data_IF_446398572967
#
_entry.id   IF_446398572967
#
_cell.length_a   1.000
_cell.length_b   1.000
_cell.length_c   1.000
_cell.angle_alpha   90.00
_cell.angle_beta   90.00
_cell.angle_gamma   90.00
#
_symmetry.space_group_name_H-M   'P 1'
#
loop_
_entity.id
_entity.type
_entity.pdbx_description
1 polymer ?
#
# COMPACT_ATOMS: atom_id res chain seq x y z
N UNK A 1 8.98 -71.59 -6.57
CA UNK A 1 8.68 -71.07 -5.08
C UNK A 1 9.04 -70.11 -5.16
N UNK A 2 8.92 -68.79 -6.04
CA UNK A 2 9.67 -67.71 -5.60
C UNK A 2 8.93 -66.13 -6.39
N UNK A 3 8.86 -66.35 -7.29
CA UNK A 3 8.36 -65.35 -8.73
C UNK A 3 6.67 -65.21 -8.62
N UNK A 4 5.59 -65.99 -8.09
CA UNK A 4 4.40 -65.53 -8.33
C UNK A 4 4.37 -64.71 -6.97
N UNK A 5 4.91 -64.59 -5.98
CA UNK A 5 4.73 -64.05 -4.79
C UNK A 5 4.88 -62.37 -4.99
N UNK A 6 5.74 -61.88 -5.54
CA UNK A 6 6.25 -60.95 -6.08
C UNK A 6 5.33 -59.62 -6.94
N UNK A 7 4.61 -60.32 -7.39
CA UNK A 7 3.51 -59.40 -8.37
C UNK A 7 2.12 -59.16 -8.21
N UNK A 8 2.03 -59.89 -6.49
CA UNK A 8 0.46 -59.56 -6.04
C UNK A 8 0.66 -58.05 -4.76
N UNK A 9 1.77 -57.51 -5.02
CA UNK A 9 1.87 -56.08 -4.27
C UNK A 9 1.87 -54.96 -5.01
N UNK A 10 2.17 -55.31 -6.18
CA UNK A 10 2.18 -53.91 -6.79
C UNK A 10 0.77 -53.70 -8.08
N UNK A 11 -0.61 -53.84 -7.21
CA UNK A 11 -1.89 -53.78 -7.97
C UNK A 11 -2.61 -53.08 -7.02
N UNK A 12 -2.87 -52.31 -5.97
CA UNK A 12 -2.65 -51.22 -4.79
C UNK A 12 -2.50 -50.73 -5.18
N UNK A 13 -3.11 -49.51 -5.40
CA UNK A 13 -2.05 -47.96 -4.97
C UNK A 13 -2.70 -47.57 -3.58
N UNK A 14 -1.58 -48.33 -2.97
CA UNK A 14 -1.22 -47.50 -1.66
C UNK A 14 -1.24 -46.01 -1.57
N UNK A 15 -1.85 -45.42 -0.53
CA UNK A 15 -2.15 -44.34 -0.32
C UNK A 15 -0.80 -43.25 0.00
N UNK A 16 0.73 -43.39 -0.64
CA UNK A 16 1.87 -43.27 -0.28
C UNK A 16 1.45 -41.76 -0.90
N UNK A 17 0.75 -41.25 -1.60
CA UNK A 17 0.36 -39.78 -1.99
C UNK A 17 -0.06 -39.16 -0.72
N UNK A 18 -1.00 -39.71 -0.08
CA UNK A 18 -1.52 -39.34 1.33
C UNK A 18 -0.45 -39.16 2.25
N UNK A 19 0.26 -40.68 2.34
CA UNK A 19 0.48 -40.60 3.43
C UNK A 19 2.23 -39.62 3.60
N UNK A 20 2.74 -39.81 2.32
CA UNK A 20 3.67 -38.77 2.01
C UNK A 20 2.95 -37.67 2.45
N UNK A 21 2.10 -36.39 1.60
CA UNK A 21 1.85 -35.62 2.45
C UNK A 21 1.52 -35.28 4.05
N UNK A 22 0.74 -36.58 4.53
CA UNK A 22 0.73 -36.31 5.79
C UNK A 22 1.97 -36.53 6.85
N UNK A 23 3.55 -37.18 5.98
CA UNK A 23 4.15 -37.52 7.13
C UNK A 23 5.21 -36.07 6.56
N UNK A 24 4.71 -35.26 5.55
CA UNK A 24 5.60 -34.30 5.17
C UNK A 24 4.98 -32.86 5.50
N UNK A 25 3.45 -32.80 6.14
CA UNK A 25 2.84 -31.87 6.72
C UNK A 25 3.21 -32.37 7.84
N UNK A 26 3.33 -33.08 8.24
CA UNK A 26 3.53 -33.77 10.50
C UNK A 26 5.00 -33.37 10.49
N UNK A 27 6.03 -33.15 9.83
CA UNK A 27 7.52 -33.12 9.65
C UNK A 27 7.71 -31.62 9.66
N UNK A 28 6.51 -31.17 8.60
CA UNK A 28 6.85 -29.12 8.50
C UNK A 28 6.08 -28.91 9.94
N UNK A 29 5.36 -29.04 10.52
CA UNK A 29 4.23 -29.27 11.86
C UNK A 29 5.84 -29.30 13.18
N UNK A 30 5.81 -30.15 13.03
CA UNK A 30 7.28 -30.55 13.72
C UNK A 30 8.72 -29.76 14.22
N UNK A 31 9.13 -29.37 12.76
CA UNK A 31 10.02 -28.16 11.78
C UNK A 31 9.81 -26.92 12.70
N UNK A 32 8.95 -26.47 12.36
CA UNK A 32 8.21 -25.18 12.79
C UNK A 32 7.99 -24.90 14.43
N UNK A 33 7.36 -26.27 15.13
CA UNK A 33 7.35 -25.92 16.48
C UNK A 33 8.63 -26.69 17.09
N UNK A 34 9.71 -27.25 16.28
CA UNK A 34 10.93 -26.69 17.13
C UNK A 34 11.69 -25.55 17.24
N UNK A 35 11.84 -25.05 15.54
CA UNK A 35 12.24 -24.01 15.67
C UNK A 35 11.68 -22.82 15.89
N UNK A 36 10.66 -22.58 16.50
CA UNK A 36 10.11 -21.69 17.53
C UNK A 36 9.54 -21.90 18.86
N UNK A 37 9.90 -23.34 19.41
CA UNK A 37 10.79 -23.36 20.50
C UNK A 37 12.16 -22.85 20.86
N UNK A 38 12.58 -23.17 19.39
CA UNK A 38 14.22 -22.41 19.84
C UNK A 38 14.40 -21.03 19.88
N UNK A 39 13.61 -20.62 19.10
CA UNK A 39 13.61 -18.71 18.66
C UNK A 39 13.03 -18.85 20.66
N UNK A 40 11.32 -19.10 20.92
CA UNK A 40 11.10 -18.75 22.50
C UNK A 40 12.58 -18.84 23.72
N UNK A 41 13.23 -19.80 23.62
CA UNK A 41 14.37 -20.27 24.65
C UNK A 41 15.69 -19.51 24.34
N UNK A 42 15.88 -19.16 23.46
CA UNK A 42 17.07 -18.28 22.56
C UNK A 42 16.43 -17.10 23.39
N UNK A 43 15.49 -16.55 22.90
CA UNK A 43 15.67 -14.76 22.78
C UNK A 43 14.19 -14.37 23.95
N UNK A 44 14.49 -13.19 24.15
CA UNK A 44 13.25 -12.78 25.05
C UNK A 44 12.19 -12.54 24.70
N UNK A 45 11.08 -12.37 25.05
CA UNK A 45 9.75 -11.87 24.76
C UNK A 45 9.27 -10.60 23.91
N UNK A 46 10.44 -9.68 24.54
CA UNK A 46 10.60 -8.12 23.71
C UNK A 46 11.66 -8.27 22.32
N UNK A 47 12.65 -9.25 22.37
CA UNK A 47 13.10 -9.39 21.18
C UNK A 47 12.50 -9.95 20.34
N UNK A 48 11.86 -11.04 20.13
CA UNK A 48 10.64 -11.73 19.51
C UNK A 48 9.95 -10.83 18.75
N UNK A 49 9.12 -10.27 19.61
CA UNK A 49 8.23 -9.70 19.22
C UNK A 49 8.34 -8.13 18.90
N UNK A 50 9.66 -7.26 18.84
CA UNK A 50 9.94 -6.16 17.80
C UNK A 50 10.40 -6.80 16.86
N UNK A 51 11.19 -7.29 16.53
CA UNK A 51 11.78 -7.92 15.20
C UNK A 51 10.92 -8.89 14.29
N UNK A 52 9.87 -9.25 15.09
CA UNK A 52 8.92 -10.30 14.15
C UNK A 52 7.80 -9.35 13.42
N UNK A 53 7.61 -8.17 14.17
CA UNK A 53 7.00 -7.10 14.04
C UNK A 53 7.33 -6.48 12.56
N UNK A 54 8.98 -5.71 12.64
CA UNK A 54 9.72 -5.37 12.05
C UNK A 54 9.88 -6.68 10.44
N UNK A 55 10.05 -7.35 10.80
CA UNK A 55 9.84 -8.33 9.52
C UNK A 55 8.92 -8.13 8.85
N UNK A 56 7.57 -8.39 9.49
CA UNK A 56 6.24 -8.41 8.96
C UNK A 56 6.33 -7.00 7.91
N UNK A 57 6.53 -6.35 8.77
CA UNK A 57 6.43 -4.51 8.11
C UNK A 57 7.23 -4.30 6.70
N UNK A 58 8.37 -5.02 6.69
CA UNK A 58 9.41 -4.94 5.78
C UNK A 58 9.03 -5.92 4.45
N UNK A 59 8.52 -6.93 4.79
CA UNK A 59 7.95 -8.03 3.67
C UNK A 59 6.36 -7.72 3.38
N UNK A 60 5.65 -7.20 4.02
CA UNK A 60 4.25 -7.46 4.16
C UNK A 60 3.65 -6.08 3.54
N UNK A 61 4.40 -5.02 4.34
CA UNK A 61 3.98 -3.61 3.71
C UNK A 61 5.45 -3.20 2.50
N UNK A 62 6.40 -2.90 3.25
CA UNK A 62 7.41 -2.38 2.64
C UNK A 62 7.87 -2.79 1.51
N UNK A 63 8.17 -3.97 0.99
CA UNK A 63 8.50 -5.07 0.00
C UNK A 63 7.19 -4.73 -1.42
N UNK A 64 6.54 -5.07 -0.95
CA UNK A 64 5.11 -5.16 -2.01
C UNK A 64 4.63 -3.45 -2.57
N UNK A 65 4.76 -2.07 -1.51
CA UNK A 65 4.67 -1.11 -1.59
C UNK A 65 5.68 -0.58 -2.46
N UNK A 66 6.99 -0.86 -2.21
CA UNK A 66 8.62 -0.57 -3.21
C UNK A 66 8.15 -1.12 -4.51
N UNK A 67 7.99 -2.26 -4.55
CA UNK A 67 7.92 -2.93 -6.05
C UNK A 67 6.34 -2.45 -7.16
N UNK A 68 5.58 -1.77 -6.19
CA UNK A 68 4.37 -1.08 -7.10
C UNK A 68 4.90 0.17 -7.54
N UNK A 69 5.53 0.63 -6.17
CA UNK A 69 5.73 2.36 -6.47
C UNK A 69 6.86 2.16 -7.68
N UNK A 70 8.34 1.18 -7.61
CA UNK A 70 8.90 1.07 -8.86
C UNK A 70 8.34 0.85 -9.97
N UNK A 71 7.34 -0.14 -10.47
CA UNK A 71 6.28 -0.37 -11.41
C UNK A 71 5.48 0.78 -11.88
N UNK A 72 5.02 1.96 -11.11
CA UNK A 72 4.84 3.24 -11.47
C UNK A 72 6.24 4.26 -11.99
N UNK A 73 7.21 4.26 -11.37
CA UNK A 73 8.31 5.39 -11.89
C UNK A 73 8.86 4.58 -13.02
N UNK A 74 9.21 2.85 -13.42
CA UNK A 74 9.68 2.62 -14.31
C UNK A 74 9.27 2.36 -15.72
N UNK A 75 7.71 2.36 -15.15
CA UNK A 75 6.89 2.12 -16.75
C UNK A 75 5.14 2.51 -16.35
N UNK A 76 5.46 4.50 -16.35
CA UNK A 76 4.43 5.20 -16.15
C UNK A 76 3.13 4.75 -17.14
N UNK A 77 3.71 4.69 -18.32
CA UNK A 77 2.46 5.18 -19.42
C UNK A 77 1.53 3.23 -19.19
N UNK A 78 2.42 1.91 -19.19
CA UNK A 78 1.27 0.87 -18.55
C UNK A 78 1.28 1.01 -17.54
N UNK A 79 1.26 1.56 -16.21
CA UNK A 79 1.13 1.65 -14.86
C UNK A 79 -0.40 2.76 -15.04
N UNK A 80 -0.15 4.00 -15.22
CA UNK A 80 -1.18 4.61 -16.04
C UNK A 80 -2.66 4.09 -16.78
N UNK A 81 -2.38 3.16 -17.35
CA UNK A 81 -3.18 2.44 -18.33
C UNK A 81 -3.89 1.52 -17.48
N UNK A 82 -3.13 1.19 -16.38
CA UNK A 82 -3.81 -0.09 -15.51
C UNK A 82 -4.93 0.49 -13.75
N UNK A 83 -4.87 1.51 -13.76
CA UNK A 83 -4.80 2.46 -12.67
C UNK A 83 -6.37 2.76 -13.08
N UNK A 84 -7.00 3.21 -11.69
CA UNK A 84 -8.49 3.69 -11.99
C UNK A 84 -8.21 5.40 -12.00
N UNK A 85 -7.12 6.18 -11.64
CA UNK A 85 -6.52 7.57 -11.75
C UNK A 85 -5.10 7.82 -12.18
N UNK A 86 -4.74 7.85 -13.49
CA UNK A 86 -3.41 7.93 -13.44
C UNK A 86 -2.51 8.92 -12.84
N UNK A 87 -3.09 10.06 -12.14
CA UNK A 87 -2.34 11.30 -11.09
C UNK A 87 -1.74 10.77 -10.14
N UNK A 88 -1.71 9.78 -9.97
CA UNK A 88 -0.77 8.94 -8.93
C UNK A 88 0.78 8.54 -9.17
N UNK A 89 0.40 8.18 -10.77
CA UNK A 89 1.81 7.74 -11.25
C UNK A 89 2.61 9.53 -11.95
N UNK A 90 1.78 10.58 -12.73
CA UNK A 90 1.98 11.68 -12.97
C UNK A 90 2.89 12.75 -12.18
N UNK A 91 2.07 12.41 -10.77
CA UNK A 91 2.82 12.91 -9.71
C UNK A 91 3.75 12.08 -9.04
N UNK A 92 4.14 10.83 -8.93
CA UNK A 92 4.71 10.29 -8.32
C UNK A 92 6.38 10.29 -8.39
N UNK A 93 7.54 10.92 -9.51
CA UNK A 93 8.72 11.51 -9.13
C UNK A 93 8.79 12.22 -8.73
N UNK A 94 8.08 13.44 -8.39
CA UNK A 94 8.18 14.57 -7.37
C UNK A 94 8.22 14.65 -5.95
N UNK A 95 7.03 13.40 -5.77
CA UNK A 95 6.38 13.49 -4.38
C UNK A 95 7.16 11.86 -3.84
N UNK A 96 7.31 11.10 -4.60
CA UNK A 96 8.12 9.97 -4.03
C UNK A 96 8.94 9.75 -2.72
N UNK A 97 10.28 10.49 -2.67
CA UNK A 97 10.82 10.62 -1.77
C UNK A 97 10.39 11.04 -0.11
N UNK A 98 9.75 12.28 -0.57
CA UNK A 98 9.19 12.98 0.51
C UNK A 98 7.66 11.96 1.12
N UNK A 99 7.64 10.98 0.54
CA UNK A 99 6.38 9.83 0.64
C UNK A 99 7.13 8.99 1.35
N UNK A 100 8.13 8.72 1.13
CA UNK A 100 8.80 7.42 1.73
C UNK A 100 9.78 8.16 2.81
N UNK A 101 10.23 8.89 3.05
CA UNK A 101 10.80 9.94 4.69
C UNK A 101 9.40 9.47 5.65
N UNK A 102 8.26 10.00 4.86
CA UNK A 102 6.98 10.02 5.98
C UNK A 102 6.39 8.68 6.16
N UNK A 103 6.48 7.64 5.41
CA UNK A 103 6.13 6.46 5.66
C UNK A 103 7.46 5.59 6.74
N UNK A 104 8.74 6.57 6.41
CA UNK A 104 9.79 5.74 7.46
C UNK A 104 9.58 6.15 8.60
N UNK A 105 9.39 7.53 9.17
CA UNK A 105 9.17 8.10 10.50
C UNK A 105 7.94 7.14 10.73
N UNK A 106 7.04 7.39 10.11
CA UNK A 106 5.57 6.87 10.74
C UNK A 106 5.62 5.22 10.97
N UNK A 107 6.13 4.20 10.54
CA UNK A 107 6.21 3.10 10.83
C UNK A 107 7.66 2.58 11.73
N UNK A 108 8.78 3.53 12.00
CA UNK A 108 9.43 3.52 13.00
C UNK A 108 8.93 4.23 14.26
N UNK A 109 7.84 5.00 13.98
CA UNK A 109 7.03 5.44 15.37
C UNK A 109 6.41 4.32 15.88
N UNK A 110 5.77 3.63 14.89
CA UNK A 110 5.07 2.06 15.15
C UNK A 110 5.65 1.15 15.62
N UNK A 111 6.93 1.26 15.50
CA UNK A 111 7.40 -0.28 15.88
C UNK A 111 8.41 0.48 16.97
N UNK A 112 8.54 1.68 17.64
CA UNK A 112 8.81 2.29 18.62
C UNK A 112 7.71 2.48 19.33
N UNK A 113 6.57 2.60 19.34
CA UNK A 113 5.50 2.57 20.24
C UNK A 113 5.07 1.37 20.80
N UNK A 114 5.34 0.25 19.83
CA UNK A 114 5.52 -0.95 20.04
C UNK A 114 6.19 -1.71 20.77
N UNK A 115 7.65 -1.47 20.66
CA UNK A 115 8.56 -1.84 21.76
C UNK A 115 8.13 -1.13 22.52
N UNK A 116 7.96 0.05 23.23
CA UNK A 116 7.69 0.46 24.37
C UNK A 116 6.80 0.30 25.07
N UNK A 117 5.25 -0.48 24.23
CA UNK A 117 4.31 -0.74 25.28
C UNK A 117 4.87 -2.27 25.50
N UNK A 118 5.13 -2.96 24.81
CA UNK A 118 5.65 -4.72 25.11
C UNK A 118 6.80 -4.63 26.29
N UNK A 119 7.76 -3.26 26.52
CA UNK A 119 9.13 -2.84 27.25
C UNK A 119 8.47 -2.26 28.73
N UNK A 120 7.96 -1.56 28.90
CA UNK A 120 7.24 -0.78 29.74
C UNK A 120 6.05 -1.19 30.75
N UNK A 121 5.19 -1.80 30.29
CA UNK A 121 3.70 -2.79 30.79
C UNK A 121 4.23 -4.02 31.47
N UNK A 122 3.45 -4.44 32.60
CA UNK A 122 3.80 -5.76 33.33
C UNK A 122 3.67 -6.58 33.07
N UNK A 123 2.55 -6.52 31.75
CA UNK A 123 1.61 -7.46 31.32
C UNK A 123 2.33 -7.46 29.95
N UNK A 124 2.40 -9.19 29.45
CA UNK A 124 2.53 -9.67 28.30
C UNK A 124 1.31 -9.09 27.61
N UNK A 125 1.39 -7.92 26.19
CA UNK A 125 0.86 -7.86 25.34
C UNK A 125 -0.20 -8.63 24.25
N UNK A 126 1.51 -9.31 24.20
CA UNK A 126 1.34 -10.30 22.85
C UNK A 126 1.86 -11.38 23.49
N UNK A 127 1.45 -12.49 23.78
CA UNK A 127 2.24 -13.52 24.88
C UNK A 127 3.01 -14.10 24.03
N UNK A 128 4.11 -14.77 24.15
CA UNK A 128 5.09 -15.22 23.39
C UNK A 128 5.82 -16.62 24.40
N UNK A 129 4.80 -17.92 23.62
CA UNK A 129 4.66 -19.12 24.63
C UNK A 129 5.01 -19.92 23.64
N UNK A 130 5.88 -20.96 24.28
CA UNK A 130 5.94 -22.17 23.64
C UNK A 130 5.25 -22.99 23.45
N UNK A 131 3.91 -22.81 23.73
CA UNK A 131 2.32 -23.62 23.13
C UNK A 131 2.09 -22.48 22.49
N UNK A 132 2.12 -23.21 20.85
CA UNK A 132 0.84 -22.79 20.02
C UNK A 132 -0.31 -22.28 19.96
N UNK A 133 -0.73 -21.29 19.32
CA UNK A 133 -2.26 -20.99 19.68
C UNK A 133 -3.16 -22.06 18.82
N UNK A 134 -3.71 -22.34 19.23
CA UNK A 134 -4.64 -23.00 18.95
C UNK A 134 -5.36 -22.76 17.27
N UNK A 135 -6.04 -23.45 15.77
CA UNK A 135 -6.33 -22.83 14.82
C UNK A 135 -7.33 -22.26 14.57
N UNK A 136 -8.43 -22.72 15.47
CA UNK A 136 -9.52 -22.08 15.82
C UNK A 136 -9.70 -20.93 16.39
N UNK A 137 -8.87 -20.45 17.23
CA UNK A 137 -8.45 -19.33 17.75
C UNK A 137 -7.86 -18.37 17.00
N UNK A 138 -6.89 -18.88 15.89
CA UNK A 138 -6.36 -18.11 15.34
C UNK A 138 -7.32 -17.66 14.44
N UNK A 139 -7.93 -18.02 13.35
CA UNK A 139 -9.24 -18.20 12.92
C UNK A 139 -10.14 -16.82 13.34
N UNK A 140 -10.41 -17.37 14.76
CA UNK A 140 -11.44 -16.02 15.35
C UNK A 140 -11.00 -15.12 15.58
N UNK A 141 -9.87 -14.86 16.30
CA UNK A 141 -8.78 -13.62 16.34
C UNK A 141 -8.54 -12.95 15.13
N UNK A 142 -8.44 -13.33 13.98
CA UNK A 142 -8.30 -12.74 12.78
C UNK A 142 -9.29 -12.16 11.88
N UNK A 143 -10.80 -13.22 12.21
CA UNK A 143 -12.30 -12.69 11.89
C UNK A 143 -12.76 -11.64 12.71
N UNK A 144 -12.24 -11.68 13.92
CA UNK A 144 -13.07 -10.82 14.58
C UNK A 144 -12.26 -9.40 14.57
N UNK A 145 -10.70 -9.33 14.42
CA UNK A 145 -10.08 -8.25 14.00
C UNK A 145 -10.73 -7.64 12.82
N UNK A 146 -10.54 -8.91 11.90
CA UNK A 146 -11.24 -8.10 10.86
C UNK A 146 -12.32 -6.71 10.32
N UNK A 147 -13.36 -7.46 11.20
CA UNK A 147 -14.72 -6.50 11.63
C UNK A 147 -14.18 -5.83 12.92
N UNK A 148 -13.49 -5.77 13.40
CA UNK A 148 -13.36 -4.61 14.52
C UNK A 148 -12.60 -3.51 14.09
N UNK A 149 -11.43 -4.07 13.33
CA UNK A 149 -10.42 -2.91 12.81
C UNK A 149 -11.57 -2.14 11.48
N UNK A 150 -12.43 -2.88 10.68
CA UNK A 150 -13.00 -1.86 9.63
C UNK A 150 -13.97 -1.17 10.89
N UNK A 151 -14.63 -1.30 11.12
CA UNK A 151 -15.12 -0.84 11.66
C UNK A 151 -14.89 0.68 12.69
N UNK A 152 -13.55 0.73 13.55
CA UNK A 152 -13.34 1.62 14.27
C UNK A 152 -12.38 2.31 12.73
N UNK A 153 -11.81 1.72 11.80
CA UNK A 153 -11.53 2.48 10.71
C UNK A 153 -12.73 3.66 10.04
N UNK A 154 -13.60 3.07 9.79
CA UNK A 154 -14.79 3.76 9.27
C UNK A 154 -15.57 4.86 10.41
N UNK A 155 -15.53 4.34 11.35
CA UNK A 155 -15.99 6.03 12.30
C UNK A 155 -15.21 6.57 12.27
N UNK A 156 -13.35 6.12 12.82
CA UNK A 156 -12.59 7.68 12.77
C UNK A 156 -12.17 7.58 11.52
N UNK A 157 -12.41 7.21 10.66
CA UNK A 157 -11.78 8.36 9.64
C UNK A 157 -13.03 9.34 8.96
N UNK A 158 -14.27 8.72 9.14
CA UNK A 158 -15.57 9.54 9.17
C UNK A 158 -15.75 10.78 9.97
N UNK A 159 -15.30 10.66 11.06
CA UNK A 159 -14.77 11.40 12.14
C UNK A 159 -13.65 12.43 11.70
N UNK A 160 -12.88 12.15 11.52
CA UNK A 160 -11.55 13.33 11.15
C UNK A 160 -12.03 14.09 9.89
N UNK A 161 -12.89 13.69 9.14
CA UNK A 161 -13.16 14.14 7.95
C UNK A 161 -13.78 15.47 8.39
N UNK A 162 -15.32 15.45 9.25
CA UNK A 162 -15.75 16.47 9.72
C UNK A 162 -15.65 16.97 10.72
N UNK A 163 -14.86 16.34 11.90
CA UNK A 163 -14.34 17.36 13.33
C UNK A 163 -12.67 17.56 13.34
N UNK A 164 -11.98 17.42 12.61
CA UNK A 164 -10.72 17.26 12.55
C UNK A 164 -9.83 17.42 10.61
N UNK A 165 -10.92 18.18 10.10
CA UNK A 165 -10.36 18.48 8.32
C UNK A 165 -8.97 18.74 7.99
N UNK A 166 -8.32 19.72 9.00
CA UNK A 166 -6.94 19.92 8.83
C UNK A 166 -5.87 18.94 9.21
N UNK A 167 -6.89 18.21 10.34
CA UNK A 167 -5.15 17.28 10.57
C UNK A 167 -5.10 16.55 9.52
N UNK A 168 -6.62 15.82 9.10
CA UNK A 168 -6.59 15.03 7.96
C UNK A 168 -6.15 15.78 6.14
N UNK A 169 -5.84 16.62 5.76
CA UNK A 169 -5.86 17.64 4.76
C UNK A 169 -4.33 17.05 4.41
N UNK A 170 -3.65 16.32 5.52
CA UNK A 170 -2.12 15.92 4.39
C UNK A 170 -2.79 14.18 3.76
N UNK A 171 -3.61 13.66 4.30
CA UNK A 171 -3.79 12.24 3.58
C UNK A 171 -4.59 12.49 2.71
N UNK A 172 -4.82 13.72 2.23
CA UNK A 172 -5.71 14.01 0.61
C UNK A 172 -4.68 15.07 0.03
N UNK A 173 -3.48 15.26 0.76
CA UNK A 173 -2.77 16.09 -0.18
C UNK A 173 -1.77 15.30 -1.65
N UNK A 174 -1.87 14.21 -1.80
CA UNK A 174 -1.13 13.32 -2.59
C UNK A 174 -2.59 12.51 -2.84
N UNK A 175 -2.33 11.72 -4.47
CA UNK A 175 -3.52 10.78 -4.69
C UNK A 175 -2.94 9.26 -3.78
N UNK A 176 -3.59 8.79 -4.05
CA UNK A 176 -3.46 7.21 -3.63
C UNK A 176 -2.28 6.34 -4.40
N UNK A 177 -1.28 5.95 -3.49
CA UNK A 177 -0.21 5.18 -3.41
C UNK A 177 0.53 4.62 -2.50
N UNK A 178 1.05 3.39 -2.48
CA UNK A 178 0.96 2.63 -1.40
C UNK A 178 1.68 3.19 0.06
N UNK A 179 2.54 3.96 -0.53
CA UNK A 179 3.69 4.95 0.11
C UNK A 179 2.59 5.84 1.25
N UNK A 180 1.66 6.62 0.31
CA UNK A 180 0.48 7.17 1.25
C UNK A 180 0.07 6.70 2.32
N UNK A 181 -0.37 5.25 2.13
CA UNK A 181 -1.09 4.52 3.24
C UNK A 181 -0.45 4.85 4.67
N UNK A 182 1.24 4.58 4.45
CA UNK A 182 2.05 5.01 5.64
C UNK A 182 2.31 6.48 5.85
N UNK A 183 2.39 7.46 4.97
CA UNK A 183 2.92 8.54 5.24
C UNK A 183 2.04 9.37 4.86
N UNK A 184 0.75 9.00 6.17
CA UNK A 184 -0.07 10.21 6.61
C UNK A 184 0.27 11.52 7.57
N UNK A 185 -0.57 12.45 8.13
CA UNK A 185 0.19 12.71 9.07
C UNK A 185 0.12 11.86 10.49
N UNK A 186 1.15 11.82 11.03
CA UNK A 186 1.31 11.11 12.48
C UNK A 186 0.12 10.95 13.43
N UNK A 187 -0.63 11.61 13.45
CA UNK A 187 -1.64 11.48 14.24
C UNK A 187 -2.85 10.58 13.67
N UNK A 188 -3.13 11.06 12.08
CA UNK A 188 -3.77 9.90 11.33
C UNK A 188 -3.07 8.58 11.58
N UNK A 189 -2.17 8.58 11.05
CA UNK A 189 -1.44 6.94 11.27
C UNK A 189 -1.52 6.55 12.60
N UNK A 190 -1.26 6.93 13.60
CA UNK A 190 -1.77 6.40 14.78
C UNK A 190 -3.62 6.17 15.12
N UNK A 191 -4.21 6.77 14.55
CA UNK A 191 -5.80 7.01 14.56
C UNK A 191 -5.90 5.90 13.57
N UNK A 192 -5.86 6.05 12.27
CA UNK A 192 -6.83 5.20 11.40
C UNK A 192 -6.01 4.27 11.02
N UNK A 193 -4.50 4.14 11.74
CA UNK A 193 -3.62 2.96 10.69
C UNK A 193 -3.40 1.54 12.09
N UNK A 194 -2.60 2.70 13.02
CA UNK A 194 -2.07 1.87 14.23
C UNK A 194 -3.05 1.13 14.74
N UNK A 195 -4.25 2.36 15.74
CA UNK A 195 -5.16 1.73 16.76
C UNK A 195 -6.04 0.78 16.32
N UNK A 196 -6.63 0.39 14.70
CA UNK A 196 -7.57 -0.60 14.00
C UNK A 196 -7.08 -1.37 14.33
N UNK A 197 -5.63 -1.68 13.83
CA UNK A 197 -4.54 -2.80 13.70
C UNK A 197 -4.78 -3.73 15.05
N UNK A 198 -4.38 -2.88 15.61
CA UNK A 198 -3.84 -3.18 17.45
C UNK A 198 -4.89 -3.67 18.35
N UNK A 199 -6.33 -2.99 17.96
CA UNK A 199 -7.29 -3.12 19.06
C UNK A 199 -7.98 -4.51 19.47
N UNK A 200 -8.40 -5.11 18.54
CA UNK A 200 -8.55 -6.31 18.93
C UNK A 200 -7.66 -7.27 19.30
N UNK A 201 -6.31 -7.27 19.09
CA UNK A 201 -5.03 -8.12 19.75
C UNK A 201 -4.62 -7.58 20.60
N UNK A 202 -5.01 -6.91 21.00
CA UNK A 202 -4.59 -5.65 22.33
C UNK A 202 -5.88 -6.78 23.64
N UNK A 203 -7.09 -6.18 22.95
CA UNK A 203 -8.19 -6.40 23.76
C UNK A 203 -8.36 -8.41 23.98
N UNK A 204 -7.83 -8.87 23.14
CA UNK A 204 -8.04 -10.34 23.50
C UNK A 204 -6.55 -11.20 23.51
N UNK A 205 -5.60 -10.19 23.71
CA UNK A 205 -4.33 -10.57 24.51
C UNK A 205 -3.68 -11.91 23.40
N UNK A 206 -4.43 -11.58 22.12
CA UNK A 206 -3.93 -12.43 21.04
C UNK A 206 -2.47 -12.54 21.03
N UNK A 207 -2.12 -14.28 20.94
CA UNK A 207 -0.55 -14.71 20.60
C UNK A 207 0.19 -14.07 20.07
N UNK A 208 1.23 -14.44 20.04
CA UNK A 208 2.28 -13.09 19.20
C UNK A 208 1.93 -13.70 17.66
N UNK A 209 2.20 -15.27 17.07
CA UNK A 209 2.37 -15.24 15.97
C UNK A 209 0.84 -14.72 15.66
N UNK A 210 -0.40 -15.17 16.34
CA UNK A 210 -1.64 -14.61 15.30
C UNK A 210 -1.99 -12.87 15.45
N UNK A 211 -1.14 -12.19 16.19
CA UNK A 211 -1.00 -11.10 16.28
C UNK A 211 -0.42 -10.82 14.61
N UNK A 212 0.75 -11.46 14.78
CA UNK A 212 1.85 -11.30 13.59
C UNK A 212 0.91 -11.49 11.88
N UNK A 213 0.06 -12.38 11.87
CA UNK A 213 -0.57 -13.07 10.51
C UNK A 213 -1.75 -11.73 10.75
N UNK A 214 -2.46 -11.05 11.68
CA UNK A 214 -3.54 -10.03 11.50
C UNK A 214 -2.52 -8.79 11.21
N UNK A 215 -1.80 -8.14 10.67
CA UNK A 215 -0.19 -6.95 11.02
C UNK A 215 -0.39 -7.18 9.17
N UNK A 216 0.39 -8.60 8.83
CA UNK A 216 0.43 -8.99 7.52
C UNK A 216 -0.79 -8.85 7.19
N UNK A 217 -1.82 -9.18 7.21
CA UNK A 217 -3.26 -9.13 6.22
C UNK A 217 -3.65 -7.79 6.49
N UNK A 218 -3.01 -6.96 7.17
CA UNK A 218 -3.54 -5.21 7.62
C UNK A 218 -2.80 -4.79 6.62
N UNK A 219 -0.97 -4.86 6.39
CA UNK A 219 0.13 -4.62 5.80
C UNK A 219 -0.60 -4.46 4.33
N UNK A 220 -0.83 -6.19 4.04
CA UNK A 220 -1.27 -6.28 2.33
C UNK A 220 -2.47 -5.83 2.25
N UNK A 221 -3.81 -5.52 3.15
CA UNK A 221 -4.91 -4.43 2.84
C UNK A 221 -4.46 -3.30 2.35
N UNK A 222 -3.04 -2.74 2.87
CA UNK A 222 -3.30 -0.95 2.64
C UNK A 222 -2.47 -0.91 1.79
N UNK A 223 -1.46 -1.44 1.19
CA UNK A 223 -0.70 -1.72 -0.17
C UNK A 223 -2.17 -2.12 -1.43
N UNK A 224 -2.88 -3.02 -1.27
CA UNK A 224 -3.61 -3.13 -2.30
C UNK A 224 -4.64 -1.97 -2.49
N UNK A 225 -5.23 -1.06 -1.26
CA UNK A 225 -5.93 -0.52 -0.77
C UNK A 225 -5.31 0.79 -1.63
N UNK A 226 -4.37 1.44 -1.65
CA UNK A 226 -3.50 2.31 -2.15
C UNK A 226 -2.49 2.21 -3.41
N UNK A 227 -3.16 1.38 -3.91
CA UNK A 227 -1.89 0.98 -5.06
C UNK A 227 -2.95 1.47 -6.47
N UNK A 228 -4.65 1.77 -6.03
CA UNK A 228 -4.41 2.66 -6.96
C UNK A 228 -5.46 1.56 -8.76
N UNK A 229 -4.60 0.53 -8.54
CA UNK A 229 -4.50 -1.01 -9.55
C UNK A 229 -6.29 -1.23 -10.15
N UNK A 230 -6.61 -1.48 -11.39
CA UNK A 230 -7.48 -2.32 -11.75
C UNK A 230 -7.08 -3.38 -11.99
N UNK A 231 -8.03 -4.49 -11.44
CA UNK A 231 -7.77 -5.97 -11.83
C UNK A 231 -6.64 -6.92 -11.28
N UNK A 232 -5.65 -6.33 -11.14
CA UNK A 232 -4.13 -6.81 -10.23
C UNK A 232 -4.33 -7.54 -9.41
N UNK A 233 -5.73 -6.90 -8.17
CA UNK A 233 -6.05 -7.77 -6.89
C UNK A 233 -7.10 -8.53 -7.22
N UNK A 234 -7.51 -9.03 -8.27
CA UNK A 234 -8.59 -9.95 -8.93
C UNK A 234 -9.95 -9.58 -7.97
N UNK A 235 -10.45 -9.82 -7.09
CA UNK A 235 -11.91 -9.85 -6.03
C UNK A 235 -11.48 -8.68 -5.22
N UNK A 236 -10.05 -8.39 -5.05
CA UNK A 236 -9.63 -7.34 -4.03
C UNK A 236 -9.35 -6.04 -4.78
N UNK A 237 -9.78 -6.18 -5.71
CA UNK A 237 -9.44 -5.07 -6.99
C UNK A 237 -10.69 -3.28 -6.37
N UNK A 238 -11.60 -4.40 -5.94
CA UNK A 238 -12.72 -3.27 -4.86
C UNK A 238 -12.19 -2.94 -3.79
N UNK A 239 -11.14 -2.81 -3.64
CA UNK A 239 -10.51 -2.30 -2.32
C UNK A 239 -10.03 -0.58 -2.95
N UNK A 240 -8.82 -0.81 -4.09
CA UNK A 240 -8.60 0.35 -4.30
C UNK A 240 -9.23 1.10 -4.93
N UNK A 241 -10.65 0.79 -5.71
CA UNK A 241 -11.45 1.11 -6.42
C UNK A 241 -12.14 2.14 -4.96
N UNK A 242 -12.26 1.88 -3.87
CA UNK A 242 -12.84 2.49 -2.83
C UNK A 242 -12.04 4.03 -2.49
N UNK A 243 -11.07 3.07 -2.44
CA UNK A 243 -10.34 4.29 -2.09
C UNK A 243 -10.13 5.45 -3.19
N UNK A 244 -9.59 4.96 -4.45
CA UNK A 244 -9.38 6.07 -5.22
C UNK A 244 -11.37 6.43 -5.64
N UNK A 245 -11.98 6.08 -5.19
CA UNK A 245 -13.31 6.98 -5.11
C UNK A 245 -13.49 7.99 -4.05
N UNK A 246 -13.05 7.58 -3.26
CA UNK A 246 -12.55 8.37 -1.33
C UNK A 246 -12.10 9.34 -2.36
N UNK A 247 -11.26 9.67 -2.78
CA UNK A 247 -9.91 10.75 -2.91
C UNK A 247 -10.72 11.14 -4.23
N UNK A 248 -11.29 11.14 -4.78
CA UNK A 248 -11.86 11.58 -6.57
C UNK A 248 -12.82 12.54 -5.67
N UNK A 249 -14.11 11.93 -4.64
CA UNK A 249 -14.99 12.92 -3.76
C UNK A 249 -14.56 13.13 -2.79
N UNK A 250 -13.42 13.90 -2.96
CA UNK A 250 -12.63 14.95 -2.01
C UNK A 250 -13.11 14.21 -0.44
N UNK A 251 -13.11 12.81 0.12
CA UNK A 251 -13.07 12.57 1.18
C UNK A 251 -14.96 12.70 1.49
N UNK A 252 -15.83 12.85 0.99
CA UNK A 252 -17.22 12.97 0.98
C UNK A 252 -18.36 11.33 1.54
N UNK A 253 -17.24 10.50 0.81
CA UNK A 253 -17.90 9.13 0.59
C UNK A 253 -16.94 8.23 0.59
N UNK A 254 -17.32 6.66 0.85
CA UNK A 254 -16.61 5.33 0.76
C UNK A 254 -15.30 5.70 1.96
N UNK A 255 -15.75 5.37 3.28
CA UNK A 255 -14.74 5.70 4.42
C UNK A 255 -14.53 4.34 4.80
N UNK A 256 -14.81 3.40 4.51
CA UNK A 256 -14.91 2.23 5.06
C UNK A 256 -13.99 0.95 4.09
N UNK A 257 -13.40 0.61 5.00
CA UNK A 257 -12.09 -0.66 4.08
C UNK A 257 -12.90 -1.55 3.53
N UNK A 258 -14.08 -2.10 3.53
CA UNK A 258 -14.43 -3.23 3.28
C UNK A 258 -15.80 -2.25 2.19
N UNK A 259 -16.16 -1.36 2.33
CA UNK A 259 -17.60 -0.72 1.74
C UNK A 259 -18.78 -1.01 2.33
N UNK A 260 -18.92 -2.39 3.49
CA UNK A 260 -20.18 -2.86 3.95
C UNK A 260 -20.86 -1.37 4.85
N UNK A 261 -19.85 -1.19 5.90
CA UNK A 261 -20.37 0.20 6.48
C UNK A 261 -20.70 1.34 5.84
N UNK A 262 -20.08 1.43 4.35
CA UNK A 262 -20.44 2.59 3.48
C UNK A 262 -22.02 2.27 2.31
N UNK A 263 -22.40 0.81 2.85
CA UNK A 263 -23.71 0.38 2.15
C UNK A 263 -24.29 0.97 3.57
N UNK A 264 -24.28 0.61 4.59
CA UNK A 264 -25.24 0.19 5.64
C UNK A 264 -25.67 1.64 5.99
N UNK A 265 -24.45 2.51 5.87
CA UNK A 265 -24.43 4.67 6.21
C UNK A 265 -25.19 5.09 4.79
N UNK A 266 -25.52 4.48 3.64
CA UNK A 266 -25.60 5.62 2.75
C UNK A 266 -24.40 6.19 2.50
N UNK A 267 -23.03 5.78 3.00
CA UNK A 267 -21.54 6.50 2.19
C UNK A 267 -21.20 6.03 0.51
N UNK A 268 -21.62 4.63 0.42
CA UNK A 268 -21.66 4.83 -1.01
C UNK A 268 -22.44 5.40 -2.14
N UNK A 269 -22.02 6.27 -2.97
CA UNK A 269 -22.60 6.71 -3.97
C UNK A 269 -22.93 5.78 -4.80
N UNK A 270 -24.43 5.46 -5.26
CA UNK A 270 -24.62 4.60 -6.56
C UNK A 270 -24.04 5.21 -7.54
N UNK A 271 -23.84 6.35 -8.31
CA UNK A 271 -22.77 6.66 -9.44
C UNK A 271 -21.43 6.09 -9.56
N UNK A 272 -21.02 5.66 -8.30
CA UNK A 272 -19.72 5.41 -8.76
C UNK A 272 -19.40 4.08 -9.38
N UNK A 273 -20.12 3.14 -9.06
CA UNK A 273 -20.49 1.60 -9.35
C UNK A 273 -21.01 2.12 -10.67
N UNK A 274 -22.10 2.75 -11.21
CA UNK A 274 -22.30 2.81 -13.01
C UNK A 274 -21.22 3.55 -13.29
N UNK A 275 -20.15 4.27 -13.18
CA UNK A 275 -19.60 5.69 -13.94
C UNK A 275 -17.96 4.05 -13.94
N UNK A 276 -17.63 3.95 -13.07
CA UNK A 276 -16.29 3.24 -13.03
C UNK A 276 -16.94 2.10 -14.07
N UNK A 277 -18.12 1.29 -14.02
CA UNK A 277 -18.84 0.30 -14.76
C UNK A 277 -19.11 0.90 -16.35
N UNK A 278 -19.45 2.44 -16.54
CA UNK A 278 -19.26 2.95 -17.72
C UNK A 278 -18.18 3.38 -18.26
N UNK A 279 -17.02 3.98 -17.76
CA UNK A 279 -16.04 4.24 -18.11
C UNK A 279 -15.05 2.49 -18.64
N UNK A 280 -14.75 1.47 -17.81
CA UNK A 280 -13.96 0.37 -18.56
C UNK A 280 -15.14 0.17 -19.25
N UNK A 281 -16.65 0.08 -19.78
CA UNK A 281 -17.00 -0.60 -20.81
C UNK A 281 -16.61 0.08 -22.19
N UNK A 282 -16.57 1.80 -21.81
CA UNK A 282 -16.10 2.60 -22.62
C UNK A 282 -14.68 2.47 -23.15
N UNK A 283 -13.60 1.63 -22.44
CA UNK A 283 -12.07 1.77 -22.54
C UNK A 283 -12.01 0.59 -23.28
N UNK A 284 -13.29 -0.62 -23.02
CA UNK A 284 -13.04 -1.86 -23.68
C UNK A 284 -13.29 -1.82 -24.95
N UNK A 285 -14.53 -1.03 -25.51
CA UNK A 285 -15.45 -0.66 -26.26
C UNK A 285 -14.43 -0.01 -27.57
N UNK A 286 -13.49 1.11 -26.98
CA UNK A 286 -12.25 1.79 -27.87
C UNK A 286 -11.68 0.67 -28.46
N UNK A 287 -10.96 -0.28 -27.49
CA UNK A 287 -10.20 -1.02 -27.83
C UNK A 287 -10.66 -2.02 -28.57
N UNK A 288 -11.82 -2.46 -28.31
CA UNK A 288 -12.17 -3.39 -29.40
C UNK A 288 -12.70 -2.62 -31.04
N UNK A 289 -12.97 -1.15 -31.01
CA UNK A 289 -13.71 -0.46 -32.00
C UNK A 289 -12.32 -0.01 -32.57
N UNK A 290 -10.84 0.13 -32.23
CA UNK A 290 -9.65 0.05 -32.68
C UNK A 290 -8.91 -1.24 -33.58
N UNK A 291 -9.10 -2.47 -32.33
CA UNK A 291 -8.97 -3.71 -33.22
C UNK A 291 -9.87 -4.01 -34.30
N UNK A 292 -11.06 -3.88 -34.32
CA UNK A 292 -12.14 -4.48 -35.12
C UNK A 292 -12.24 -3.33 -36.50
N UNK A 293 -11.34 -1.89 -36.43
CA UNK A 293 -10.85 -0.72 -37.00
C UNK A 293 -9.57 -1.40 -37.93
N UNK A 294 -8.43 -2.29 -37.19
CA UNK A 294 -7.31 -2.21 -38.16
C UNK A 294 -7.22 -3.32 -39.04
N UNK A 295 -6.76 -2.56 -40.12
CA UNK A 295 -6.44 -3.20 -41.27
C UNK A 295 -5.32 -4.47 -41.30
N UNK A 296 -5.90 -5.33 -41.04
CA UNK A 296 -4.70 -6.58 -41.06
C UNK A 296 -3.84 -6.70 -42.00
N UNK A 297 -4.61 -6.56 -43.24
CA UNK A 297 -4.21 -6.72 -44.66
C UNK A 297 -3.03 -5.71 -45.07
N UNK A 298 -3.48 -4.30 -44.31
CA UNK A 298 -1.94 -3.73 -44.81
C UNK A 298 -0.18 -4.40 -44.27
N UNK A 299 0.16 -4.33 -44.81
CA UNK A 299 1.87 -4.86 -44.99
C UNK A 299 2.29 -4.01 -43.82
N UNK A 300 2.87 -4.47 -42.80
CA UNK A 300 3.67 -3.73 -41.78
C UNK A 300 4.23 -2.27 -42.42
N UNK A 301 4.15 -0.86 -41.92
CA UNK A 301 4.98 -0.26 -42.19
C UNK A 301 6.39 -0.41 -42.00
N UNK A 302 7.15 -0.36 -43.40
CA UNK A 302 8.40 -0.93 -43.39
C UNK A 302 10.07 0.03 -42.62
N UNK A 303 9.44 0.12 -41.35
CA UNK A 303 9.96 0.45 -40.11
C UNK A 303 11.92 0.37 -40.73
N UNK A 304 12.70 1.11 -40.66
CA UNK A 304 14.91 0.98 -41.09
C UNK A 304 15.04 0.69 -39.48
N UNK A 305 15.07 -0.77 -39.59
CA UNK A 305 16.21 -1.01 -38.53
C UNK A 305 16.93 -0.21 -38.20
N UNK A 306 17.29 -0.08 -36.57
CA UNK A 306 18.38 0.91 -36.37
C UNK A 306 19.73 0.95 -36.99
N UNK A 307 20.24 1.41 -37.79
CA UNK A 307 21.80 0.96 -38.27
C UNK A 307 22.12 1.46 -36.96
N UNK A 308 23.17 0.43 -36.49
CA UNK A 308 24.20 0.78 -35.67
C UNK A 308 25.06 1.52 -35.72
N UNK A 309 25.66 2.96 -35.44
CA UNK A 309 26.25 3.76 -35.46
C UNK A 309 27.39 3.67 -34.71
N UNK A 310 28.45 2.91 -35.63
CA UNK A 310 29.78 3.18 -35.21
C UNK A 310 30.68 4.56 -34.98
N UNK A 311 30.71 4.49 -34.31
CA UNK A 311 31.19 6.06 -33.69
C UNK A 311 32.02 6.79 -34.20
N UNK A 312 31.95 8.38 -34.30
CA UNK A 312 33.45 9.10 -34.26
C UNK A 312 33.05 10.10 -33.12
N UNK A 313 34.01 10.44 -32.28
CA UNK A 313 34.19 11.43 -31.31
C UNK A 313 34.54 12.27 -31.99
N UNK A 314 33.75 14.02 -31.52
CA UNK A 314 33.98 14.89 -31.73
C UNK A 314 34.51 15.61 -30.84
N UNK A 315 35.50 16.31 -30.92
CA UNK A 315 36.37 17.06 -30.32
C UNK A 315 35.43 18.50 -29.50
N UNK A 316 36.02 18.53 -28.25
CA UNK A 316 35.54 19.98 -27.52
C UNK A 316 34.75 21.09 -27.55
N UNK A 317 33.55 21.68 -27.61
CA UNK A 317 33.84 22.84 -28.45
C UNK A 317 33.83 24.37 -27.36
N UNK A 318 34.93 25.71 -28.35
CA UNK A 318 35.79 26.44 -27.48
C UNK A 318 34.62 27.60 -26.82
N UNK A 319 35.29 27.98 -26.01
CA UNK A 319 34.27 29.20 -25.09
C UNK A 319 34.38 30.32 -25.70
N UNK A 320 32.61 30.82 -26.20
CA UNK A 320 32.54 32.17 -26.75
C UNK A 320 32.36 33.13 -25.42
N UNK A 321 32.95 34.54 -25.88
CA UNK A 321 32.93 35.54 -25.03
C UNK A 321 31.82 36.58 -25.64
N UNK A 322 30.78 36.74 -24.64
CA UNK A 322 30.29 38.73 -24.85
C UNK A 322 30.82 39.24 -24.68
N UNK A 323 31.01 40.28 -25.15
CA UNK A 323 30.91 41.69 -24.79
C UNK A 323 29.65 42.74 -25.16
N UNK A 324 29.65 43.71 -23.92
CA UNK A 324 29.10 44.33 -23.44
C UNK A 324 28.67 45.61 -25.03
N UNK A 325 27.54 45.75 -25.26
CA UNK A 325 27.78 47.14 -25.47
C UNK A 325 26.63 48.25 -24.82
N UNK A 326 26.98 49.61 -24.68
CA UNK A 326 25.80 50.48 -23.49
C UNK A 326 25.03 51.15 -24.13
N UNK A 327 24.13 51.61 -23.99
CA UNK A 327 22.89 52.99 -24.00
C UNK A 327 22.28 53.32 -22.18
N UNK A 328 23.06 54.29 -22.06
CA UNK A 328 22.43 55.33 -21.14
C UNK A 328 21.30 56.25 -22.26
N UNK A 329 19.99 57.18 -21.52
CA UNK A 329 19.88 57.54 -20.23
C UNK A 329 18.13 57.26 -20.58
N UNK A 330 17.59 57.13 -19.16
CA UNK A 330 18.04 57.94 -17.59
C UNK A 330 16.37 57.38 -17.46
N UNK A 331 16.16 57.75 -15.74
CA UNK A 331 16.88 58.29 -14.54
C UNK A 331 15.55 59.60 -13.85
N UNK A 332 15.09 58.50 -12.89
CA UNK A 332 13.78 59.33 -11.61
C UNK A 332 14.00 58.07 -10.45
N UNK A 333 13.84 59.11 -9.27
CA UNK A 333 13.70 58.64 -8.00
C UNK A 333 13.69 57.37 -7.58
N UNK A 334 14.35 56.65 -6.54
CA UNK A 334 13.99 55.78 -5.58
C UNK A 334 13.88 56.12 -4.40
N UNK A 335 12.24 56.66 -4.28
CA UNK A 335 11.42 56.59 -2.42
C UNK A 335 9.86 56.47 -2.58
N UNK A 336 9.62 55.21 -3.44
CA UNK A 336 8.50 55.36 -3.36
C UNK A 336 7.63 54.24 -3.04
N UNK A 337 8.21 52.91 -2.69
CA UNK A 337 7.52 51.19 -2.40
C UNK A 337 7.57 50.68 -0.90
N UNK A 338 7.61 51.77 0.31
CA UNK A 338 7.79 51.12 1.35
C UNK A 338 6.49 52.22 2.31
N UNK A 339 5.20 52.50 1.77
CA UNK A 339 3.98 52.60 2.89
C UNK A 339 2.37 52.49 2.01
N UNK A 340 2.24 50.78 2.27
CA UNK A 340 0.99 50.69 1.70
C UNK A 340 0.43 49.66 2.71
N UNK A 341 0.94 49.36 3.71
CA UNK A 341 -0.06 48.18 4.75
C UNK A 341 -0.23 48.79 5.91
N UNK A 342 -0.14 50.49 6.24
CA UNK A 342 -0.93 51.20 7.30
C UNK A 342 -2.05 52.03 6.91
N UNK A 343 -3.18 51.57 6.01
CA UNK A 343 -4.16 52.42 6.30
C UNK A 343 -5.24 51.55 5.97
N UNK A 344 -5.71 50.37 6.74
CA UNK A 344 -7.13 49.80 6.71
C UNK A 344 -7.37 49.24 8.27
N UNK A 345 -6.95 50.78 9.21
CA UNK A 345 -7.99 49.90 10.41
C UNK A 345 -8.26 51.26 10.87
N UNK A 346 -9.03 52.24 10.49
CA UNK A 346 -8.67 53.56 10.81
C UNK A 346 -10.33 54.39 10.29
N UNK A 347 -11.84 53.48 9.77
CA UNK A 347 -12.93 53.48 9.72
C UNK A 347 -13.66 52.08 10.48
N UNK A 348 -14.28 52.39 11.40
CA UNK A 348 -15.45 51.35 11.96
C UNK A 348 -15.59 51.74 13.42
N UNK A 349 -16.25 53.03 13.41
CA UNK A 349 -17.03 53.20 14.78
C UNK A 349 -18.57 53.03 14.39
#
# INVERSE_FOLDING_TARGET
>A
MSTILSSLFSVLPLPTSLISNYTLTSLNFLFFYLTWLTLVLSHSPLKISVFSTLIIRLGCFWLPALLVTSFDLLLPDLAGSCKFHPSSVSMLPSTAPGLLLRAAINDALGVGLHALAVYALPFPLFPVNKTLPLLPTVLYDIFLSQIVSAGVYYYLHRSVHYLWPALHAQHHSHPPTPLLAHAQNPADYLLLSLLPTYITPLLRRSHILTFLIILALQCVVDVVRFSGYQGLWGAAGGLSRRTEGHYYNRGTCYFGIWGILDYMHGTSPANLEADAQRTFSRAKQRAKDEWDGMDWDKPLPNVPMPKAKRGKLSKPRPRAVSKKQHKEEEGESVLGVMTRNMRRRAVGS
#
